data_IF_884726288564
#
_entry.id   IF_884726288564
#
_cell.length_a   1.000
_cell.length_b   1.000
_cell.length_c   1.000
_cell.angle_alpha   90.00
_cell.angle_beta   90.00
_cell.angle_gamma   90.00
#
_symmetry.space_group_name_H-M   'P 1'
#
loop_
_entity.id
_entity.type
_entity.pdbx_description
1 polymer ?
#
# COMPACT_ATOMS: atom_id res chain seq x y z
N UNK A 1 -4.00 -0.40 2.36
CA UNK A 1 -2.60 0.29 2.09
C UNK A 1 -2.53 0.98 0.94
N UNK A 2 -2.03 2.12 0.07
CA UNK A 2 -2.06 2.99 -0.90
C UNK A 2 -0.78 4.11 -0.45
N UNK A 3 0.18 3.45 -1.27
CA UNK A 3 1.50 3.77 -0.94
C UNK A 3 1.37 4.84 -2.13
N UNK A 4 2.00 6.38 -1.65
CA UNK A 4 2.63 7.65 -2.43
C UNK A 4 4.25 7.35 -2.75
N UNK A 5 4.09 7.68 -3.96
CA UNK A 5 5.28 7.97 -4.59
C UNK A 5 5.61 8.76 -5.94
N UNK A 6 6.30 9.62 -5.89
CA UNK A 6 6.89 10.50 -6.29
C UNK A 6 7.66 9.81 -7.32
N UNK A 7 7.80 10.27 -8.73
CA UNK A 7 8.96 9.89 -9.93
C UNK A 7 9.38 11.41 -9.98
N UNK A 8 10.74 11.38 -9.74
CA UNK A 8 11.26 13.02 -10.36
C UNK A 8 11.97 12.63 -11.65
N UNK A 9 10.85 12.07 -12.98
CA UNK A 9 11.10 12.54 -14.08
C UNK A 9 10.20 13.55 -14.59
N UNK A 10 10.38 15.11 -14.04
CA UNK A 10 10.71 16.38 -14.79
C UNK A 10 9.71 16.58 -16.05
N UNK A 11 8.32 16.40 -15.90
CA UNK A 11 7.35 17.00 -16.65
C UNK A 11 5.59 16.50 -16.46
N UNK A 12 5.76 17.17 -15.32
CA UNK A 12 4.82 17.51 -14.59
C UNK A 12 4.07 18.13 -13.34
N UNK A 13 5.42 19.19 -12.87
CA UNK A 13 5.16 20.48 -12.32
C UNK A 13 4.26 21.97 -12.73
N UNK A 14 3.44 21.46 -13.29
CA UNK A 14 2.24 22.06 -13.76
C UNK A 14 1.08 22.18 -13.21
N UNK A 15 0.92 21.36 -12.00
CA UNK A 15 -0.44 21.24 -10.50
C UNK A 15 0.47 21.34 -9.68
N UNK A 16 0.00 22.05 -8.56
CA UNK A 16 0.95 21.93 -7.29
C UNK A 16 0.21 20.68 -6.53
N UNK A 17 0.17 19.61 -6.70
CA UNK A 17 -0.04 18.47 -5.85
C UNK A 17 0.51 17.26 -5.93
N UNK A 18 0.57 16.84 -4.88
CA UNK A 18 1.15 15.22 -4.54
C UNK A 18 0.36 14.51 -5.44
N UNK A 19 0.52 13.68 -6.70
CA UNK A 19 0.02 12.56 -7.44
C UNK A 19 0.20 10.93 -6.80
N UNK A 20 -1.26 10.46 -6.64
CA UNK A 20 -0.68 8.74 -5.95
C UNK A 20 -0.49 7.84 -7.27
N UNK A 21 0.32 6.90 -6.71
CA UNK A 21 0.43 5.92 -7.74
C UNK A 21 -0.41 5.00 -7.83
N UNK A 22 -1.78 5.43 -7.54
CA UNK A 22 -3.09 4.57 -7.65
C UNK A 22 -2.73 3.21 -7.52
N UNK A 23 -2.32 2.95 -6.31
CA UNK A 23 -2.95 2.04 -5.50
C UNK A 23 -4.01 1.71 -5.70
N UNK A 24 -4.85 2.37 -4.77
CA UNK A 24 -6.32 3.02 -5.01
C UNK A 24 -7.12 2.79 -6.42
N UNK A 25 -8.34 2.55 -5.72
CA UNK A 25 -9.43 2.20 -6.66
C UNK A 25 -9.77 3.47 -6.98
N UNK A 26 -10.25 4.07 -7.78
CA UNK A 26 -10.62 5.75 -8.41
C UNK A 26 -11.81 5.48 -8.13
N UNK A 27 -12.55 6.73 -7.60
CA UNK A 27 -14.12 6.45 -6.74
C UNK A 27 -14.40 7.39 -7.72
N UNK A 28 -13.99 8.22 -8.70
CA UNK A 28 -14.81 8.75 -9.79
C UNK A 28 -14.85 8.72 -11.03
N UNK A 29 -13.97 7.28 -10.99
CA UNK A 29 -14.06 6.26 -12.55
C UNK A 29 -13.68 4.48 -11.80
N UNK A 30 -14.82 4.28 -11.21
CA UNK A 30 -14.51 2.77 -10.79
C UNK A 30 -14.23 1.65 -11.88
N UNK A 31 -14.75 2.22 -13.10
CA UNK A 31 -13.99 1.36 -14.48
C UNK A 31 -12.96 1.38 -15.53
N UNK A 32 -11.73 2.27 -14.87
CA UNK A 32 -10.50 2.37 -14.98
C UNK A 32 -9.66 1.45 -14.15
N UNK A 33 -8.47 0.42 -14.96
CA UNK A 33 -7.67 -0.24 -14.49
C UNK A 33 -7.04 0.33 -13.24
N UNK A 34 -6.55 -0.40 -12.14
CA UNK A 34 -5.52 0.29 -11.23
C UNK A 34 -4.42 0.16 -11.62
N UNK A 35 -3.71 1.65 -11.52
CA UNK A 35 -2.20 1.97 -12.00
C UNK A 35 -1.12 0.93 -11.53
N UNK A 36 -1.09 0.21 -10.38
CA UNK A 36 -0.40 -0.75 -10.18
C UNK A 36 -0.98 -2.44 -10.39
N UNK A 37 -1.31 -3.04 -10.90
CA UNK A 37 -2.01 -4.14 -11.18
C UNK A 37 -2.05 -4.88 -10.23
N UNK A 38 -2.89 -6.16 -10.44
CA UNK A 38 -2.99 -6.71 -9.04
C UNK A 38 -2.23 -8.31 -8.86
N UNK A 39 -0.90 -8.61 -9.98
CA UNK A 39 -0.15 -9.46 -9.89
C UNK A 39 0.87 -8.56 -8.99
N UNK A 40 1.01 -7.39 -9.00
CA UNK A 40 2.05 -6.72 -8.14
C UNK A 40 1.91 -6.32 -6.97
N UNK A 41 0.92 -7.10 -6.39
CA UNK A 41 0.64 -7.56 -4.56
C UNK A 41 1.04 -8.64 -4.53
N UNK A 42 1.92 -8.17 -2.92
CA UNK A 42 2.32 -10.18 -2.43
C UNK A 42 2.33 -9.53 -1.44
N UNK A 43 1.89 -10.67 -0.14
CA UNK A 43 1.73 -11.01 1.26
C UNK A 43 2.75 -11.83 1.63
N UNK A 44 2.77 -11.99 2.87
CA UNK A 44 3.17 -13.23 3.58
C UNK A 44 2.65 -14.10 3.59
N UNK A 45 1.21 -13.66 3.78
CA UNK A 45 -0.36 -14.73 4.21
C UNK A 45 -1.24 -14.01 3.96
N UNK A 46 -2.24 -15.09 3.91
CA UNK A 46 -3.81 -14.15 3.88
C UNK A 46 -4.77 -15.42 4.36
N UNK A 47 -5.99 -14.67 5.55
CA UNK A 47 -6.63 -15.04 5.76
C UNK A 47 -8.14 -15.35 4.87
N UNK A 48 -8.45 -16.69 4.58
CA UNK A 48 -9.83 -16.81 3.40
C UNK A 48 -9.42 -16.37 2.30
N UNK A 49 -10.79 -15.13 1.87
CA UNK A 49 -10.58 -14.52 0.31
C UNK A 49 -9.87 -12.90 0.64
N UNK A 50 -9.31 -12.72 1.91
CA UNK A 50 -8.39 -11.59 1.92
C UNK A 50 -6.84 -11.16 0.98
N UNK A 51 -7.20 -11.55 -0.24
CA UNK A 51 -5.96 -11.43 -1.30
C UNK A 51 -5.13 -10.04 -1.04
N UNK A 52 -4.32 -10.01 -1.28
CA UNK A 52 -3.14 -8.84 -1.44
C UNK A 52 -3.90 -7.77 -2.10
N UNK A 53 -4.48 -8.04 -3.36
CA UNK A 53 -5.01 -7.14 -4.18
C UNK A 53 -6.25 -6.17 -3.71
N UNK A 54 -6.99 -6.64 -2.38
CA UNK A 54 -7.97 -6.13 -2.11
C UNK A 54 -7.15 -5.45 -0.81
N UNK A 55 -6.00 -5.00 -0.60
CA UNK A 55 -5.51 -4.18 0.40
C UNK A 55 -5.56 -2.26 -0.14
N UNK A 56 -6.11 -2.38 -1.54
CA UNK A 56 -6.31 -1.27 -1.89
C UNK A 56 -6.99 0.25 -1.13
N UNK A 57 -6.36 1.60 -1.69
CA UNK A 57 -7.85 2.26 -1.08
C UNK A 57 -8.50 2.74 -1.27
N UNK A 58 -10.08 3.00 -0.83
CA UNK A 58 -11.04 2.88 -1.05
C UNK A 58 -11.86 1.83 -1.62
N UNK A 59 -11.12 0.42 -1.40
CA UNK A 59 -11.67 -0.39 -1.60
C UNK A 59 -13.03 -1.38 -0.34
N UNK A 60 -13.74 -1.29 -1.34
CA UNK A 60 -15.51 -1.62 -0.77
C UNK A 60 -16.35 -0.81 -0.63
N UNK A 61 -17.76 -1.40 -0.75
CA UNK A 61 -18.61 -0.23 -1.15
C UNK A 61 -20.27 -0.77 -0.99
N UNK A 62 -20.94 -0.25 -0.49
CA UNK A 62 -22.08 -0.56 0.19
C UNK A 62 -22.72 -1.36 1.51
N UNK A 63 -22.86 -2.87 1.21
CA UNK A 63 -22.97 -3.91 1.66
C UNK A 63 -22.10 -4.58 1.88
N UNK A 64 -21.20 -4.60 0.84
CA UNK A 64 -19.62 -5.45 0.62
C UNK A 64 -18.83 -4.99 2.58
N UNK A 65 -18.95 -6.31 2.89
CA UNK A 65 -17.82 -6.65 3.95
C UNK A 65 -16.38 -6.97 3.61
N UNK A 66 -15.37 -6.02 4.66
CA UNK A 66 -13.99 -6.92 4.15
C UNK A 66 -13.43 -6.74 2.74
N UNK A 67 -13.51 -5.69 1.82
CA UNK A 67 -13.00 -5.81 1.00
C UNK A 67 -11.57 -5.11 1.55
N UNK A 68 -10.22 -6.05 1.59
CA UNK A 68 -9.07 -5.56 2.28
C UNK A 68 -8.32 -6.78 2.33
N UNK A 69 -6.83 -6.62 2.58
CA UNK A 69 -5.49 -7.74 2.75
C UNK A 69 -5.46 -7.83 4.16
N UNK A 70 -5.51 -9.37 4.71
CA UNK A 70 -5.39 -9.77 6.12
C UNK A 70 -4.55 -10.85 6.22
N UNK A 71 -3.73 -11.20 7.01
CA UNK A 71 -3.01 -11.95 7.21
C UNK A 71 -3.13 -13.19 8.00
N UNK A 72 -2.95 -14.48 7.98
CA UNK A 72 -3.56 -15.30 8.72
C UNK A 72 -3.23 -14.91 10.42
N UNK A 73 -4.46 -15.25 11.18
CA UNK A 73 -3.87 -14.36 12.59
C UNK A 73 -3.65 -15.28 13.03
N UNK A 74 -2.58 -14.98 14.07
CA UNK A 74 -1.64 -15.94 15.44
C UNK A 74 -0.84 -17.17 14.74
N UNK A 75 -0.88 -17.33 13.39
CA UNK A 75 0.29 -18.21 12.31
C UNK A 75 1.32 -17.01 11.86
N UNK A 76 1.10 -15.81 11.12
CA UNK A 76 1.84 -15.38 10.54
C UNK A 76 2.94 -14.00 11.95
N UNK A 77 3.64 -14.53 12.37
CA UNK A 77 4.42 -13.59 13.24
C UNK A 77 5.22 -12.27 12.51
N UNK A 78 5.26 -12.17 11.50
CA UNK A 78 5.85 -11.35 10.89
C UNK A 78 4.84 -10.82 9.44
N UNK A 79 3.67 -10.21 9.80
CA UNK A 79 2.93 -10.40 8.46
C UNK A 79 3.30 -8.72 7.84
N UNK A 80 3.18 -9.15 6.40
CA UNK A 80 3.47 -7.81 5.05
C UNK A 80 3.39 -7.76 3.86
N UNK A 81 2.72 -6.72 3.44
CA UNK A 81 1.79 -6.45 2.44
C UNK A 81 3.37 -5.88 1.35
N UNK A 82 3.30 -6.36 0.23
CA UNK A 82 4.49 -6.23 -0.63
C UNK A 82 3.75 -5.31 -1.71
N UNK A 83 4.71 -4.06 -2.47
CA UNK A 83 4.08 -3.63 -3.91
C UNK A 83 5.52 -4.03 -4.53
N UNK A 84 5.29 -4.48 -5.59
CA UNK A 84 6.55 -4.36 -6.36
C UNK A 84 5.72 -3.58 -8.10
N UNK A 85 6.63 -2.75 -7.68
CA UNK A 85 7.08 -1.51 -8.97
C UNK A 85 8.02 -2.18 -10.05
N UNK A 86 7.45 -2.04 -11.39
CA UNK A 86 8.02 -2.15 -12.92
C UNK A 86 9.27 -1.18 -12.59
N UNK A 87 9.66 0.23 -12.13
CA UNK A 87 10.85 0.31 -11.95
C UNK A 87 11.04 1.35 -10.58
N UNK A 88 12.35 1.86 -10.23
CA UNK A 88 12.56 2.52 -9.18
C UNK A 88 11.66 3.95 -9.28
N UNK A 89 11.28 3.64 -7.89
CA UNK A 89 10.49 5.21 -7.56
C UNK A 89 10.78 6.01 -6.21
N UNK A 90 10.35 7.13 -6.13
CA UNK A 90 11.27 7.73 -4.51
C UNK A 90 9.39 8.17 -4.26
N UNK A 91 9.30 7.10 -3.06
CA UNK A 91 8.34 6.83 -1.78
C UNK A 91 8.07 8.14 -1.14
N UNK A 92 7.60 8.68 -1.01
CA UNK A 92 7.47 10.13 -0.23
C UNK A 92 6.25 10.07 0.63
N UNK A 93 5.23 8.75 1.20
CA UNK A 93 4.47 8.80 1.99
C UNK A 93 3.95 7.04 1.72
N UNK A 94 2.83 6.99 2.67
CA UNK A 94 1.98 5.82 2.50
C UNK A 94 0.73 5.99 3.28
N UNK A 95 -0.94 5.66 3.24
CA UNK A 95 -1.71 6.05 3.61
C UNK A 95 -2.04 4.74 3.80
N UNK A 96 -2.46 4.60 4.91
CA UNK A 96 -3.10 3.04 5.21
C UNK A 96 -4.70 3.34 5.64
N UNK A 97 -5.54 2.21 5.69
CA UNK A 97 -7.01 2.02 5.47
C UNK A 97 -6.80 0.92 6.15
N UNK A 98 -8.49 0.90 7.34
CA UNK A 98 -8.76 -0.42 7.78
C UNK A 98 -9.88 -1.10 6.94
N UNK A 99 -10.14 -2.08 7.10
CA UNK A 99 -11.36 -2.73 6.59
C UNK A 99 -13.30 -2.07 5.99
N UNK A 100 -13.41 -1.79 5.19
CA UNK A 100 -14.55 -1.10 5.25
C UNK A 100 -16.05 -2.21 5.59
N UNK A 101 -16.56 -1.36 6.77
CA UNK A 101 -17.85 -2.53 7.61
C UNK A 101 -17.07 -3.51 8.50
N UNK A 102 -15.82 -3.57 9.16
CA UNK A 102 -14.87 -4.40 10.20
C UNK A 102 -14.11 -3.41 10.83
N UNK A 103 -13.96 -4.13 12.41
CA UNK A 103 -13.24 -3.32 13.14
C UNK A 103 -11.73 -4.11 12.83
N UNK A 104 -11.21 -4.02 11.79
CA UNK A 104 -9.55 -4.41 11.21
C UNK A 104 -8.70 -3.34 10.60
N UNK A 105 -7.94 -2.62 11.51
CA UNK A 105 -6.97 -1.57 10.95
C UNK A 105 -5.71 -2.69 11.33
N UNK A 106 -4.58 -1.90 10.83
CA UNK A 106 -3.21 -1.62 11.62
C UNK A 106 -3.01 -0.15 12.38
N UNK A 107 -2.19 -0.90 12.91
CA UNK A 107 -2.07 0.37 14.22
C UNK A 107 -0.44 0.96 14.06
N UNK A 108 0.32 -0.01 14.11
CA UNK A 108 1.92 0.22 13.59
C UNK A 108 2.33 -0.46 12.44
N UNK A 109 3.40 0.08 11.61
CA UNK A 109 3.81 -0.61 10.90
C UNK A 109 5.30 -0.37 10.15
N UNK A 110 6.21 -0.44 9.93
CA UNK A 110 7.49 -0.57 9.65
C UNK A 110 7.39 -0.36 8.14
N UNK A 111 8.74 0.11 7.55
CA UNK A 111 8.57 0.51 6.25
C UNK A 111 9.93 -0.06 5.57
N UNK A 112 10.06 -1.37 5.07
CA UNK A 112 11.09 -1.77 3.80
C UNK A 112 11.37 -2.02 2.76
N UNK A 113 12.19 -1.65 2.31
CA UNK A 113 12.38 -0.80 0.51
C UNK A 113 13.75 -1.99 0.12
N UNK A 114 13.60 -2.20 -1.00
CA UNK A 114 14.78 -2.54 -2.50
C UNK A 114 14.67 -1.96 -3.12
N UNK A 115 15.74 -1.60 -4.11
CA UNK A 115 15.54 -0.96 -4.92
C UNK A 115 16.26 -1.80 -6.25
N UNK A 116 16.35 -2.94 -6.50
CA UNK A 116 17.16 -4.45 -6.98
C UNK A 116 16.67 -5.52 -6.69
N UNK A 117 15.93 -6.35 -7.32
CA UNK A 117 15.44 -7.46 -6.69
C UNK A 117 16.24 -8.95 -7.04
N UNK A 118 17.91 -8.47 -7.13
CA UNK A 118 19.26 -9.75 -7.22
C UNK A 118 19.62 -9.23 -5.87
N UNK A 119 19.07 -8.27 -4.85
CA UNK A 119 19.54 -8.05 -3.85
C UNK A 119 18.24 -8.85 -2.53
N UNK A 120 19.12 -10.08 -1.87
CA UNK A 120 18.10 -10.24 -1.16
C UNK A 120 17.50 -9.63 0.26
N UNK A 121 18.57 -8.40 0.46
CA UNK A 121 18.12 -7.96 1.41
C UNK A 121 17.33 -6.44 1.47
N UNK A 122 16.39 -6.62 2.41
CA UNK A 122 15.42 -5.30 2.36
C UNK A 122 15.96 -4.21 3.38
N UNK A 123 16.05 -3.26 3.08
CA UNK A 123 16.37 -1.88 3.65
C UNK A 123 15.43 -1.34 4.79
N UNK A 124 15.26 -1.58 6.00
CA UNK A 124 14.19 -0.66 6.53
C UNK A 124 14.35 0.64 6.99
N UNK A 125 13.06 1.58 6.33
CA UNK A 125 13.41 2.78 6.62
C UNK A 125 13.34 3.07 7.93
N UNK A 126 14.38 4.27 8.67
CA UNK A 126 13.82 4.39 9.73
C UNK A 126 13.91 6.09 9.85
N UNK A 127 13.26 6.64 10.33
CA UNK A 127 13.29 8.63 10.57
C UNK A 127 14.21 9.10 11.03
N UNK A 128 15.13 9.69 10.56
CA UNK A 128 16.49 9.97 11.27
C UNK A 128 16.66 11.28 12.68
N UNK A 129 14.77 11.57 12.89
CA UNK A 129 15.08 12.41 13.92
C UNK A 129 12.89 12.25 14.54
N UNK A 130 13.29 11.59 15.82
CA UNK A 130 12.20 11.43 17.17
C UNK A 130 10.69 12.24 16.44
N UNK A 131 10.35 12.70 15.21
CA UNK A 131 9.17 12.94 14.98
C UNK A 131 8.51 11.66 14.37
N UNK A 132 7.30 11.23 15.02
CA UNK A 132 6.02 10.20 14.66
C UNK A 132 5.82 10.72 13.63
N UNK A 133 6.03 10.10 12.64
CA UNK A 133 5.03 10.26 11.24
C UNK A 133 3.90 9.27 11.99
N UNK A 134 3.16 10.56 12.34
CA UNK A 134 1.10 9.81 12.21
C UNK A 134 1.11 9.87 11.61
N UNK A 135 1.22 8.73 10.61
CA UNK A 135 0.34 8.89 9.15
C UNK A 135 -1.08 8.10 9.28
N UNK A 136 -1.75 8.29 9.94
CA UNK A 136 -3.36 8.19 9.99
C UNK A 136 -4.00 7.31 8.90
N UNK A 137 -4.26 5.70 9.79
CA UNK A 137 -4.85 5.17 8.70
C UNK A 137 -6.37 4.69 8.52
#
# INVERSE_FOLDING_TARGET
MEVYVTNDENTWLSQEGYVSLGVGLDPDDPGADPKVPAYALHASSLVNDSFPRLGRLNNGEGRQQGACWSPVPDLDTEPWLQIQHDMPYIVVGVITQGAYNLDHWVTAYKLAFRVRLDVPTWAIYTNSEDEEMAVLI
#
